data_IF_359212405039
#
_entry.id   IF_359212405039
#
_cell.length_a   1.000
_cell.length_b   1.000
_cell.length_c   1.000
_cell.angle_alpha   90.00
_cell.angle_beta   90.00
_cell.angle_gamma   90.00
#
_symmetry.space_group_name_H-M   'P 1'
#
loop_
_entity.id
_entity.type
_entity.pdbx_description
1 polymer ?
#
# COMPACT_ATOMS: atom_id res chain seq x y z
N UNK A 1 -4.73 7.92 2.03
CA UNK A 1 -5.34 6.60 2.20
C UNK A 1 -5.84 5.51 3.51
N UNK A 2 -5.58 5.79 4.30
CA UNK A 2 -5.90 5.42 5.50
C UNK A 2 -5.53 3.74 6.04
N UNK A 3 -4.67 3.03 5.39
CA UNK A 3 -4.34 1.70 5.89
C UNK A 3 -3.07 2.30 6.79
N UNK A 4 -3.61 0.88 7.69
CA UNK A 4 -1.93 0.30 8.59
C UNK A 4 -0.87 -0.05 7.41
N UNK A 5 0.24 0.88 8.14
CA UNK A 5 1.40 -0.14 7.44
C UNK A 5 2.41 -0.03 8.51
N UNK A 6 2.48 -1.26 8.43
CA UNK A 6 3.99 -1.92 9.95
C UNK A 6 5.48 -1.98 9.07
N UNK A 7 5.96 -1.86 9.45
CA UNK A 7 7.85 -1.74 9.25
C UNK A 7 8.50 -0.67 9.43
N UNK A 8 9.54 -0.79 9.02
CA UNK A 8 10.44 0.98 9.03
C UNK A 8 11.17 0.90 7.85
N UNK A 9 10.97 2.15 7.60
CA UNK A 9 11.31 3.10 6.49
C UNK A 9 12.54 2.37 5.62
N UNK A 10 13.42 2.09 6.36
CA UNK A 10 14.38 1.60 5.60
C UNK A 10 14.26 0.01 5.05
N UNK A 11 13.25 -0.70 4.90
CA UNK A 11 13.09 -1.68 4.87
C UNK A 11 12.23 -1.69 3.03
N UNK A 12 12.91 -2.48 2.16
CA UNK A 12 11.97 -2.38 0.86
C UNK A 12 10.82 -3.46 0.29
N UNK A 13 10.62 -3.87 2.21
CA UNK A 13 9.31 -4.64 2.03
C UNK A 13 8.26 -3.73 2.94
N UNK A 14 6.87 -3.48 1.98
CA UNK A 14 6.19 -2.80 3.03
C UNK A 14 4.96 -3.32 3.22
N UNK A 15 4.64 -3.96 4.42
CA UNK A 15 3.72 -4.98 4.71
C UNK A 15 2.35 -3.67 5.15
N UNK A 16 1.15 -3.54 4.09
CA UNK A 16 -0.20 -3.32 4.76
C UNK A 16 -0.77 -3.76 5.46
N UNK A 17 -1.34 -4.07 6.74
CA UNK A 17 -2.26 -4.75 7.67
C UNK A 17 -3.55 -4.96 6.82
N UNK A 18 -4.17 -6.17 7.22
CA UNK A 18 -5.51 -6.20 6.04
C UNK A 18 -6.02 -6.65 7.46
N UNK A 19 -6.05 -7.11 8.45
CA UNK A 19 -6.68 -7.58 10.33
C UNK A 19 -7.52 -8.65 9.58
N UNK A 20 -8.14 -9.04 8.75
CA UNK A 20 -9.23 -9.89 8.09
C UNK A 20 -9.12 -11.14 7.26
N UNK A 21 -8.55 -12.17 7.74
CA UNK A 21 -8.24 -13.35 6.87
C UNK A 21 -9.11 -13.56 5.88
N UNK A 22 -10.43 -13.39 6.30
CA UNK A 22 -11.18 -13.44 5.31
C UNK A 22 -11.39 -12.81 3.80
N UNK A 23 -10.66 -11.42 4.16
CA UNK A 23 -10.37 -10.80 3.33
C UNK A 23 -9.08 -10.96 2.01
N UNK A 24 -8.26 -11.32 2.59
CA UNK A 24 -7.22 -11.95 2.26
C UNK A 24 -6.75 -12.27 0.85
N UNK A 25 -7.26 -13.41 0.45
CA UNK A 25 -7.43 -14.17 -0.83
C UNK A 25 -8.79 -13.09 -1.60
N UNK A 26 -9.73 -12.00 -1.25
CA UNK A 26 -10.57 -11.06 -1.83
C UNK A 26 -9.38 -10.09 -2.41
N UNK A 27 -8.62 -9.50 -1.44
CA UNK A 27 -7.49 -8.36 -1.74
C UNK A 27 -6.76 -8.93 -3.05
N UNK A 28 -5.83 -10.30 -2.86
CA UNK A 28 -4.92 -10.31 -3.94
C UNK A 28 -5.37 -10.19 -5.24
N UNK A 29 -7.07 -11.32 -5.28
CA UNK A 29 -7.69 -11.19 -6.67
C UNK A 29 -8.07 -10.28 -7.42
N UNK A 30 -8.33 -9.20 -6.89
CA UNK A 30 -8.77 -7.85 -6.90
C UNK A 30 -7.42 -6.80 -7.67
N UNK A 31 -6.51 -7.18 -6.82
CA UNK A 31 -5.20 -6.41 -7.57
C UNK A 31 -4.70 -7.72 -8.69
N UNK A 32 -5.03 -8.71 -8.72
CA UNK A 32 -4.83 -9.46 -9.65
C UNK A 32 -5.43 -8.94 -11.05
N UNK A 33 -6.45 -8.72 -10.44
CA UNK A 33 -7.48 -8.56 -11.68
C UNK A 33 -7.42 -6.52 -12.61
N UNK A 34 -6.44 -5.90 -11.70
CA UNK A 34 -5.65 -4.82 -11.83
C UNK A 34 -4.30 -5.09 -12.86
N UNK A 35 -3.92 -5.96 -12.94
CA UNK A 35 -2.70 -6.89 -13.29
C UNK A 35 -1.53 -6.15 -12.37
N UNK A 36 -2.03 -6.24 -11.21
CA UNK A 36 -0.66 -5.94 -9.94
C UNK A 36 -0.82 -6.90 -9.25
N UNK A 37 0.51 -7.71 -9.37
CA UNK A 37 1.12 -8.91 -8.43
C UNK A 37 1.21 -8.78 -7.12
N UNK A 38 0.20 -8.92 -5.88
CA UNK A 38 0.59 -9.05 -4.92
C UNK A 38 0.63 -9.66 -3.74
N UNK A 39 2.13 -9.64 -2.74
CA UNK A 39 1.67 -10.96 -1.78
C UNK A 39 1.20 -10.85 -0.89
N UNK A 40 0.12 -11.50 -0.66
CA UNK A 40 -0.85 -11.67 0.28
C UNK A 40 -0.53 -12.96 1.18
N UNK A 41 -0.23 -12.67 2.51
CA UNK A 41 0.16 -13.56 3.47
C UNK A 41 -0.72 -13.46 4.73
N UNK A 42 -1.13 -14.73 5.17
CA UNK A 42 -2.15 -14.75 6.73
C UNK A 42 -1.19 -16.73 7.56
N UNK A 43 -1.91 -16.93 7.76
CA UNK A 43 -1.21 -18.18 8.67
C UNK A 43 -1.31 -19.20 7.73
N UNK A 44 0.01 -19.84 7.87
CA UNK A 44 0.53 -19.96 9.15
C UNK A 44 1.90 -18.96 8.90
N UNK A 45 1.99 -18.38 7.85
CA UNK A 45 3.41 -17.54 7.58
C UNK A 45 3.40 -16.62 8.30
N UNK A 46 1.84 -15.58 9.55
CA UNK A 46 1.48 -15.20 10.12
C UNK A 46 0.42 -15.30 11.13
N UNK A 47 0.29 -14.46 12.61
CA UNK A 47 -0.61 -15.34 13.29
C UNK A 47 -1.76 -14.92 12.83
N UNK A 48 -2.63 -15.11 12.77
CA UNK A 48 -4.24 -15.25 12.17
C UNK A 48 -4.79 -13.65 12.50
N UNK A 49 -4.46 -12.83 13.37
CA UNK A 49 -4.32 -11.26 14.02
C UNK A 49 -3.43 -10.54 12.80
N UNK A 50 -2.39 -10.85 12.19
CA UNK A 50 -1.51 -10.27 11.75
C UNK A 50 -1.31 -10.62 10.37
N UNK A 51 -2.43 -11.06 9.66
CA UNK A 51 -2.67 -11.01 8.12
C UNK A 51 -2.57 -10.03 7.28
N UNK A 52 -1.69 -9.55 6.45
CA UNK A 52 -1.34 -8.76 5.51
C UNK A 52 -0.98 -8.54 4.31
N UNK A 53 -0.93 -8.07 3.46
CA UNK A 53 -0.34 -7.81 1.89
C UNK A 53 1.00 -6.90 2.12
N UNK A 54 1.68 -7.87 1.15
CA UNK A 54 3.50 -7.01 1.56
C UNK A 54 4.01 -6.85 -0.47
N UNK A 55 4.50 -5.31 0.02
CA UNK A 55 4.76 -5.04 -1.16
C UNK A 55 5.90 -5.24 -1.10
N UNK A 56 6.56 -5.67 -2.23
CA UNK A 56 8.57 -5.57 -2.31
C UNK A 56 8.64 -4.61 -3.18
N UNK A 57 9.48 -3.89 -2.71
CA UNK A 57 10.30 -2.50 -3.50
C UNK A 57 11.02 -3.25 -4.33
N UNK A 58 11.73 -2.28 -5.39
CA UNK A 58 12.59 -2.75 -6.22
C UNK A 58 12.81 -1.49 -6.76
N UNK A 59 14.32 -0.80 -7.16
CA UNK A 59 15.08 0.24 -7.74
C UNK A 59 14.50 -0.14 -9.38
N UNK A 60 13.95 -0.93 -9.81
CA UNK A 60 13.50 -1.02 -11.28
C UNK A 60 12.20 -0.32 -11.10
N UNK A 61 11.38 -0.15 -10.31
CA UNK A 61 9.93 0.08 -9.98
C UNK A 61 9.87 1.82 -10.72
N UNK A 62 9.31 2.04 -12.09
CA UNK A 62 9.07 4.11 -12.09
C UNK A 62 7.80 4.68 -10.95
N UNK A 63 7.80 5.85 -11.02
CA UNK A 63 7.31 6.46 -9.78
C UNK A 63 5.07 6.02 -10.86
N UNK A 64 5.65 5.97 -12.15
CA UNK A 64 3.88 6.08 -12.82
C UNK A 64 3.28 4.27 -12.30
N UNK A 65 4.62 3.46 -12.43
CA UNK A 65 3.90 1.99 -11.62
C UNK A 65 3.32 2.12 -9.93
N UNK A 66 4.85 3.00 -9.28
CA UNK A 66 4.14 2.80 -8.05
C UNK A 66 2.87 3.77 -7.46
N UNK A 67 1.75 4.67 -8.88
CA UNK A 67 1.44 5.81 -8.50
C UNK A 67 -0.07 4.86 -9.11
N UNK A 68 0.14 4.08 -10.05
CA UNK A 68 -0.92 2.76 -10.39
C UNK A 68 -0.78 1.43 -9.31
N UNK A 69 0.20 1.09 -8.21
CA UNK A 69 -0.53 0.47 -7.90
C UNK A 69 -0.84 0.60 -6.41
N UNK A 70 -0.67 2.44 -6.29
CA UNK A 70 -1.17 3.22 -5.29
C UNK A 70 -3.06 3.18 -5.26
N UNK A 71 -3.36 3.68 -6.56
CA UNK A 71 -4.44 3.53 -6.44
C UNK A 71 -5.18 3.02 -6.87
N UNK A 72 -4.60 1.62 -7.17
CA UNK A 72 -5.49 0.26 -7.40
C UNK A 72 -5.71 -0.24 -5.88
N UNK A 73 -4.52 -0.27 -5.17
CA UNK A 73 -4.35 -0.10 -3.16
C UNK A 73 -5.56 0.28 -2.97
N UNK A 74 -5.63 1.68 -3.04
CA UNK A 74 -6.73 2.42 -2.67
C UNK A 74 -8.15 2.16 -3.16
N UNK A 75 -8.52 2.12 -4.65
CA UNK A 75 -9.69 0.97 -5.20
C UNK A 75 -10.21 0.32 -4.10
N UNK A 76 -9.37 -1.14 -4.10
CA UNK A 76 -9.57 -2.08 -3.52
C UNK A 76 -9.32 -1.82 -1.66
N UNK A 77 -9.06 -1.21 -1.75
CA UNK A 77 -9.16 -0.62 0.21
C UNK A 77 -9.94 0.28 0.60
N UNK A 78 -11.38 0.81 -0.59
CA UNK A 78 -12.73 0.92 -0.12
C UNK A 78 -13.65 -0.11 -1.10
N UNK A 79 -13.23 -1.14 -1.73
CA UNK A 79 -14.62 -1.71 -2.13
C UNK A 79 -14.26 -3.01 -0.89
N UNK A 80 -13.24 -3.21 -0.28
CA UNK A 80 -13.31 -4.52 0.66
C UNK A 80 -13.03 -3.72 2.40
N UNK A 81 -13.01 -2.32 2.38
CA UNK A 81 -13.80 -2.01 3.49
C UNK A 81 -12.08 -2.13 4.60
N UNK A 82 -11.20 -1.81 3.95
CA UNK A 82 -9.77 -2.32 4.57
C UNK A 82 -9.09 -0.88 5.37
N UNK A 83 -9.33 0.24 4.95
CA UNK A 83 -8.81 1.14 5.89
C UNK A 83 -9.10 1.74 7.54
N UNK A 84 -8.52 1.07 8.19
CA UNK A 84 -8.90 1.04 9.81
C UNK A 84 -8.03 2.02 10.03
N UNK A 85 -7.06 2.95 9.53
CA UNK A 85 -6.31 3.76 10.30
C UNK A 85 -7.08 4.75 10.42
N UNK A 86 -7.34 5.81 11.26
CA UNK A 86 -7.98 6.80 12.54
C UNK A 86 -7.12 7.97 12.53
N UNK A 87 -5.99 7.93 12.16
CA UNK A 87 -5.04 8.88 12.11
C UNK A 87 -5.44 10.04 10.86
N UNK A 88 -5.28 11.31 11.57
CA UNK A 88 -5.55 12.44 10.24
C UNK A 88 -4.63 12.23 9.53
N UNK A 89 -4.63 12.27 7.68
CA UNK A 89 -3.87 12.45 7.20
C UNK A 89 -3.21 14.29 6.99
N UNK A 90 -1.61 13.90 7.54
CA UNK A 90 -1.18 15.42 7.41
C UNK A 90 -1.17 16.71 6.00
N UNK A 91 -1.99 17.44 5.64
CA UNK A 91 -2.42 17.86 4.59
C UNK A 91 -1.13 17.78 3.86
N UNK A 92 -1.00 17.97 2.55
CA UNK A 92 0.57 17.95 1.83
C UNK A 92 1.08 19.46 2.09
N UNK A 93 2.15 19.28 2.88
CA UNK A 93 2.59 20.89 2.96
C UNK A 93 3.20 21.20 1.37
N UNK A 94 2.61 21.95 1.31
CA UNK A 94 2.61 22.77 0.15
C UNK A 94 3.96 23.27 -0.56
N UNK A 95 4.88 23.18 -0.01
CA UNK A 95 6.65 23.29 -0.15
C UNK A 95 6.93 22.09 -0.98
N UNK A 96 6.61 20.87 -1.41
CA UNK A 96 7.37 19.53 -2.18
C UNK A 96 7.00 19.78 -3.79
N UNK A 97 6.09 20.69 -4.06
CA UNK A 97 5.63 21.02 -5.47
C UNK A 97 6.73 22.56 -5.62
N UNK A 98 7.16 23.29 -4.56
CA UNK A 98 8.19 24.45 -4.58
C UNK A 98 9.52 24.06 -5.29
N UNK A 99 9.81 22.92 -5.13
CA UNK A 99 11.79 22.52 -5.34
C UNK A 99 11.42 22.18 -6.36
N UNK A 100 10.28 21.19 -7.19
CA UNK A 100 10.90 21.10 -8.77
C UNK A 100 10.47 22.12 -9.59
N UNK A 101 9.98 23.51 -9.27
CA UNK A 101 10.07 24.32 -9.93
C UNK A 101 11.66 25.15 -9.80
N UNK A 102 12.33 25.38 -8.87
CA UNK A 102 13.63 25.73 -8.46
C UNK A 102 14.55 25.73 -9.13
N UNK A 103 14.93 24.48 -9.99
CA UNK A 103 16.11 23.30 -10.35
C UNK A 103 15.76 23.84 -12.14
N UNK A 104 14.70 24.73 -12.62
CA UNK A 104 14.66 24.50 -14.09
C UNK A 104 14.86 25.82 -14.45
N UNK A 105 15.76 26.90 -14.27
CA UNK A 105 16.55 28.07 -14.46
C UNK A 105 17.58 27.95 -14.11
#
# INVERSE_FOLDING_TARGET
>A
MGFIIYGNDDSPVIPLMLYMPAKIGAFGREMLKRNIGTVVVGFPATPIIESRARFCLSAAHTREMLDTALDAANEVGDLLQLKYSRREQPRPSLGWMSEENLFQD
#
